data_IF_015154787681
#
_entry.id   IF_015154787681
#
_cell.length_a   1.000
_cell.length_b   1.000
_cell.length_c   1.000
_cell.angle_alpha   90.00
_cell.angle_beta   90.00
_cell.angle_gamma   90.00
#
_symmetry.space_group_name_H-M   'P 1'
#
loop_
_entity.id
_entity.type
_entity.pdbx_description
1 polymer ?
#
# COMPACT_ATOMS: atom_id res chain seq x y z
N UNK A 1 49.12 9.46 54.82
CA UNK A 1 48.22 8.09 54.19
C UNK A 1 47.62 7.81 53.26
N UNK A 2 47.93 7.25 52.50
CA UNK A 2 47.55 6.94 50.72
C UNK A 2 46.83 7.68 49.58
N UNK A 3 47.61 8.10 48.71
CA UNK A 3 47.26 8.23 47.45
C UNK A 3 46.07 7.25 46.91
N UNK A 4 45.03 7.79 46.12
CA UNK A 4 44.32 6.62 45.38
C UNK A 4 43.92 7.26 43.95
N UNK A 5 44.70 7.29 42.68
CA UNK A 5 43.99 8.12 41.63
C UNK A 5 43.06 6.84 40.81
N UNK A 6 42.14 7.06 40.12
CA UNK A 6 41.48 6.34 39.43
C UNK A 6 41.52 6.81 38.18
N UNK A 7 42.31 6.84 37.22
CA UNK A 7 42.15 6.99 36.10
C UNK A 7 41.17 5.44 34.69
N UNK A 8 39.70 6.03 34.69
CA UNK A 8 39.15 4.87 33.93
C UNK A 8 38.84 5.26 32.24
N UNK A 9 40.09 5.39 31.61
CA UNK A 9 39.57 5.20 30.15
C UNK A 9 38.74 4.01 29.69
N UNK A 10 37.44 4.60 29.17
CA UNK A 10 36.36 3.72 28.58
C UNK A 10 36.47 4.07 27.36
N UNK A 11 37.25 2.90 26.50
CA UNK A 11 36.71 3.10 24.68
C UNK A 11 35.95 3.21 24.47
N UNK A 12 34.86 4.11 23.83
CA UNK A 12 33.87 4.04 23.00
C UNK A 12 34.08 4.75 21.80
N UNK A 13 34.71 4.01 20.79
CA UNK A 13 34.62 4.06 19.31
C UNK A 13 35.31 3.39 18.54
N UNK A 14 34.98 2.06 17.86
CA UNK A 14 35.15 1.21 16.93
C UNK A 14 33.76 0.74 16.83
N UNK A 15 33.00 1.27 15.81
CA UNK A 15 31.93 0.04 15.05
C UNK A 15 31.71 0.76 13.96
N UNK A 16 32.25 2.04 13.32
CA UNK A 16 31.67 2.62 12.48
C UNK A 16 32.16 2.11 10.97
N UNK A 17 33.57 1.34 11.20
CA UNK A 17 34.44 1.39 9.73
C UNK A 17 34.63 0.26 9.42
N UNK A 18 33.61 -1.21 9.78
CA UNK A 18 33.52 -2.62 9.09
C UNK A 18 32.35 -2.34 7.94
N UNK A 19 31.45 -1.26 7.50
CA UNK A 19 30.80 -1.00 6.52
C UNK A 19 31.22 -0.39 4.73
N UNK A 20 32.56 -0.38 5.11
CA UNK A 20 33.18 0.23 4.03
C UNK A 20 33.60 -0.76 2.89
N UNK A 21 33.48 -2.12 2.79
CA UNK A 21 34.09 -2.92 1.92
C UNK A 21 33.11 -3.92 1.61
N UNK A 22 31.99 -3.95 2.05
CA UNK A 22 30.43 -4.72 1.92
C UNK A 22 29.76 -4.27 0.55
N UNK A 23 30.19 -4.95 -0.56
CA UNK A 23 29.12 -4.67 -1.63
C UNK A 23 27.46 -4.83 -1.21
N UNK A 24 26.92 -4.10 -2.78
CA UNK A 24 25.75 -3.75 -2.48
C UNK A 24 24.95 -4.80 -1.97
N UNK A 25 24.65 -5.94 -2.62
CA UNK A 25 24.05 -7.36 -2.00
C UNK A 25 24.22 -7.10 -0.85
N UNK A 26 25.35 -7.07 0.08
CA UNK A 26 25.26 -7.06 1.78
C UNK A 26 24.31 -5.97 1.93
N UNK A 27 24.15 -4.89 1.80
CA UNK A 27 23.68 -3.96 2.19
C UNK A 27 21.76 -4.40 2.18
N UNK A 28 21.73 -5.34 0.36
CA UNK A 28 20.22 -5.10 0.44
C UNK A 28 19.55 -6.41 1.69
N UNK A 29 20.84 -7.33 1.65
CA UNK A 29 20.61 -8.63 2.80
C UNK A 29 20.38 -7.85 4.43
N UNK A 30 21.29 -6.73 4.65
CA UNK A 30 21.06 -6.32 6.22
C UNK A 30 19.42 -5.71 6.22
N UNK A 31 18.91 -5.20 5.36
CA UNK A 31 17.66 -4.57 5.08
C UNK A 31 16.74 -5.68 5.38
N UNK A 32 17.00 -6.47 4.42
CA UNK A 32 15.57 -8.20 4.58
C UNK A 32 15.73 -8.66 5.83
N UNK A 33 17.40 -9.08 6.15
CA UNK A 33 17.54 -9.66 7.71
C UNK A 33 17.25 -8.74 9.00
N UNK A 34 17.21 -7.61 9.47
CA UNK A 34 16.26 -7.20 9.69
C UNK A 34 15.19 -7.05 9.92
N UNK A 35 14.31 -7.19 8.94
CA UNK A 35 13.09 -7.12 8.84
C UNK A 35 12.58 -8.67 9.43
N UNK A 36 12.79 -9.62 8.37
CA UNK A 36 13.00 -10.96 9.36
C UNK A 36 12.68 -11.04 10.12
N UNK A 37 13.56 -10.60 11.25
CA UNK A 37 13.72 -10.32 12.98
C UNK A 37 12.82 -9.47 13.54
N UNK A 38 11.79 -8.85 12.36
CA UNK A 38 10.80 -8.01 13.22
C UNK A 38 11.77 -7.09 13.85
N UNK A 39 12.47 -6.44 14.58
CA UNK A 39 13.17 -5.72 15.59
C UNK A 39 13.65 -4.57 15.11
N UNK A 40 12.65 -3.66 15.38
CA UNK A 40 12.37 -2.56 15.10
C UNK A 40 13.34 -1.50 15.48
N UNK A 41 14.69 -1.64 16.23
CA UNK A 41 15.86 -1.07 16.29
C UNK A 41 16.76 -1.73 14.97
N UNK A 42 16.99 -3.21 14.89
CA UNK A 42 17.75 -3.28 13.63
C UNK A 42 17.01 -2.45 12.24
N UNK A 43 15.77 -2.70 12.17
CA UNK A 43 15.27 -2.14 10.96
C UNK A 43 15.83 -0.38 10.96
N UNK A 44 15.39 0.10 11.85
CA UNK A 44 15.82 1.34 11.77
C UNK A 44 17.55 1.72 11.61
N UNK A 45 18.16 0.88 12.36
CA UNK A 45 19.55 0.83 11.96
C UNK A 45 20.22 0.19 10.54
N UNK A 46 19.01 -0.41 9.88
CA UNK A 46 19.69 -0.65 8.31
C UNK A 46 18.92 0.48 7.54
N UNK A 47 18.25 0.83 8.00
CA UNK A 47 17.69 2.02 6.49
C UNK A 47 18.41 3.61 7.09
N UNK A 48 18.41 3.90 8.36
CA UNK A 48 18.88 5.32 9.11
C UNK A 48 20.25 6.06 7.79
N UNK A 49 20.73 4.94 7.96
CA UNK A 49 22.01 5.25 6.64
C UNK A 49 21.71 5.73 5.40
N UNK A 50 20.67 5.31 4.69
CA UNK A 50 20.52 6.00 3.37
C UNK A 50 19.80 7.75 3.17
N UNK A 51 20.29 8.65 1.86
CA UNK A 51 19.36 9.42 2.02
C UNK A 51 18.33 9.50 1.45
N UNK A 52 17.53 10.32 2.39
CA UNK A 52 16.04 11.21 2.85
C UNK A 52 15.46 11.68 1.40
N UNK A 53 14.27 11.24 0.84
CA UNK A 53 13.51 12.16 0.00
C UNK A 53 12.72 13.57 0.55
N UNK A 54 13.36 14.62 -0.38
CA UNK A 54 12.72 15.53 0.41
C UNK A 54 11.40 15.76 0.34
N UNK A 55 10.60 16.40 1.18
CA UNK A 55 9.16 16.71 1.43
C UNK A 55 8.95 17.26 0.29
N UNK A 56 8.35 17.21 -0.58
CA UNK A 56 7.80 18.09 -1.96
C UNK A 56 6.23 17.77 -1.91
N UNK A 57 5.49 18.59 -2.72
CA UNK A 57 3.86 17.78 -3.10
C UNK A 57 3.72 17.19 -4.11
N UNK A 58 2.66 15.86 -4.19
CA UNK A 58 2.74 15.41 -5.06
C UNK A 58 1.86 15.69 -6.26
N UNK A 59 2.40 14.78 -6.85
CA UNK A 59 2.80 14.83 -8.30
C UNK A 59 1.72 14.22 -9.52
N UNK A 60 0.40 14.52 -10.17
CA UNK A 60 0.03 13.48 -11.08
C UNK A 60 1.43 13.36 -11.91
N UNK A 61 0.89 11.72 -12.32
CA UNK A 61 1.99 11.35 -13.00
C UNK A 61 0.76 10.34 -14.03
N UNK A 62 1.18 10.73 -15.57
CA UNK A 62 0.29 9.75 -16.62
C UNK A 62 1.11 8.71 -16.84
N UNK A 63 0.59 7.48 -17.26
CA UNK A 63 0.91 6.01 -17.56
C UNK A 63 2.18 6.19 -17.99
N UNK A 64 3.22 5.41 -17.56
CA UNK A 64 4.54 5.55 -18.02
C UNK A 64 5.23 6.77 -17.81
N UNK A 65 5.07 7.67 -17.07
CA UNK A 65 5.73 9.13 -16.68
C UNK A 65 6.69 8.60 -15.62
N UNK A 66 7.89 8.86 -15.80
CA UNK A 66 8.59 8.76 -14.51
C UNK A 66 8.54 9.85 -13.45
N UNK A 67 8.38 9.48 -12.28
CA UNK A 67 8.18 10.35 -11.38
C UNK A 67 9.88 11.30 -11.19
N UNK A 68 9.63 12.60 -10.92
CA UNK A 68 10.72 13.24 -10.44
C UNK A 68 11.97 12.70 -9.35
N UNK A 69 11.11 11.93 -8.64
CA UNK A 69 11.63 11.17 -7.66
C UNK A 69 12.50 9.90 -8.10
N UNK A 70 12.43 9.43 -9.38
CA UNK A 70 13.18 8.67 -9.63
C UNK A 70 14.89 8.60 -9.98
N UNK A 71 14.78 9.79 -11.21
CA UNK A 71 15.81 9.83 -10.94
C UNK A 71 16.55 10.86 -10.30
N UNK A 72 15.46 11.41 -9.06
CA UNK A 72 16.40 12.28 -7.95
C UNK A 72 16.76 11.29 -6.61
N UNK A 73 16.10 11.54 -5.66
CA UNK A 73 16.15 11.00 -4.22
C UNK A 73 16.37 9.19 -3.64
N UNK A 74 15.41 8.76 -5.29
CA UNK A 74 15.28 7.54 -5.59
C UNK A 74 16.31 6.56 -5.82
N UNK A 75 17.05 7.35 -7.14
CA UNK A 75 18.17 7.14 -7.43
C UNK A 75 19.27 6.83 -6.73
N UNK A 76 19.44 8.07 -5.84
CA UNK A 76 20.46 7.86 -4.33
C UNK A 76 20.40 6.91 -3.86
N UNK A 77 19.09 6.54 -3.16
CA UNK A 77 18.87 5.61 -2.09
C UNK A 77 19.75 3.89 -3.00
N UNK A 78 19.33 3.87 -4.63
CA UNK A 78 19.61 2.33 -5.24
C UNK A 78 20.88 2.83 -5.42
N UNK A 79 21.53 3.70 -5.70
CA UNK A 79 23.00 3.69 -5.72
C UNK A 79 23.68 3.51 -5.05
N UNK A 80 23.31 3.92 -3.34
CA UNK A 80 23.91 3.42 -2.30
C UNK A 80 23.62 1.81 -1.61
N UNK A 81 22.46 1.24 -2.52
CA UNK A 81 22.43 -0.27 -2.31
C UNK A 81 23.24 -0.67 -3.83
N UNK A 82 24.08 -0.49 -4.10
CA UNK A 82 24.77 -1.04 -5.66
C UNK A 82 24.51 -0.91 -6.98
N UNK A 83 23.03 0.22 -7.19
CA UNK A 83 22.66 -0.16 -8.86
C UNK A 83 23.57 1.01 -9.36
N UNK A 84 24.07 0.25 -10.30
CA UNK A 84 25.14 1.43 -11.69
C UNK A 84 23.51 2.15 -12.25
N UNK A 85 22.34 1.94 -12.48
CA UNK A 85 21.35 2.33 -13.38
C UNK A 85 20.75 3.35 -12.55
N UNK A 86 20.89 3.88 -11.09
CA UNK A 86 19.78 4.10 -10.16
C UNK A 86 18.59 3.61 -9.85
N UNK A 87 17.36 4.04 -9.67
CA UNK A 87 16.27 3.46 -9.61
C UNK A 87 15.38 3.13 -10.80
N UNK A 88 15.27 1.76 -10.82
CA UNK A 88 13.64 1.39 -11.57
C UNK A 88 13.16 0.58 -11.32
N UNK A 89 12.02 1.47 -11.01
CA UNK A 89 10.22 1.44 -11.48
C UNK A 89 9.71 0.04 -11.80
N UNK A 90 10.01 -0.35 -13.10
CA UNK A 90 9.26 -0.89 -14.10
C UNK A 90 10.29 -1.73 -14.98
N UNK A 91 10.43 -2.98 -14.47
CA UNK A 91 10.30 -4.26 -13.29
C UNK A 91 11.91 -3.81 -12.91
N UNK A 92 10.82 -3.77 -11.20
CA UNK A 92 12.05 -3.36 -10.23
C UNK A 92 13.00 -4.44 -10.57
N UNK A 93 14.84 -3.62 -10.36
CA UNK A 93 15.30 -4.78 -9.72
C UNK A 93 15.52 -5.11 -8.20
N UNK A 94 16.44 -5.21 -7.92
CA UNK A 94 17.07 -5.86 -6.53
C UNK A 94 17.46 -4.41 -5.69
N UNK A 95 17.81 -3.79 -6.09
CA UNK A 95 17.82 -2.62 -5.82
C UNK A 95 16.85 -1.29 -5.35
N UNK A 96 16.24 -1.23 -6.39
CA UNK A 96 14.76 -0.14 -6.76
C UNK A 96 13.89 -1.89 -5.34
N UNK A 97 13.66 -2.54 -6.21
CA UNK A 97 12.91 -3.38 -4.45
C UNK A 97 13.03 -2.86 -2.98
N UNK A 98 14.37 -2.92 -2.88
CA UNK A 98 14.80 -2.63 -1.24
C UNK A 98 14.75 -1.12 -1.17
N UNK A 99 15.22 -0.03 -2.35
CA UNK A 99 14.63 1.51 -2.05
C UNK A 99 12.86 1.75 -1.91
N UNK A 100 12.30 0.94 -2.45
CA UNK A 100 10.75 0.35 -2.30
C UNK A 100 10.64 0.58 -0.72
N UNK A 101 11.37 -0.60 -0.43
CA UNK A 101 11.61 -1.21 1.40
C UNK A 101 11.21 0.28 2.26
N UNK A 102 13.15 0.68 2.03
CA UNK A 102 13.28 1.69 2.58
C UNK A 102 12.36 2.98 2.72
N UNK A 103 11.80 3.43 2.16
CA UNK A 103 10.82 4.49 1.61
C UNK A 103 9.57 4.33 2.23
N UNK A 104 8.76 3.27 2.25
CA UNK A 104 7.62 2.98 3.19
C UNK A 104 8.19 2.42 4.53
N UNK A 105 9.42 2.37 5.09
CA UNK A 105 9.47 1.90 6.56
C UNK A 105 10.19 3.31 7.17
N UNK A 106 11.14 4.18 6.44
CA UNK A 106 11.15 4.88 6.91
C UNK A 106 10.61 6.35 7.08
N UNK A 107 9.72 6.67 5.56
CA UNK A 107 9.09 8.06 4.78
C UNK A 107 7.79 7.51 5.34
N UNK A 108 7.59 6.65 5.11
CA UNK A 108 5.74 6.59 5.22
C UNK A 108 5.02 6.31 4.16
N UNK A 109 6.10 6.41 2.91
CA UNK A 109 5.22 7.71 1.70
C UNK A 109 5.04 6.51 0.23
N UNK A 110 4.32 5.90 0.64
CA UNK A 110 4.29 4.74 -0.74
C UNK A 110 3.59 5.26 -2.13
N UNK A 111 3.23 6.52 -1.47
CA UNK A 111 3.00 7.76 -3.11
C UNK A 111 4.19 8.39 -3.46
N UNK A 112 5.25 7.73 -3.22
CA UNK A 112 6.50 8.72 -3.83
C UNK A 112 6.97 7.52 -4.71
N UNK A 113 6.98 6.35 -4.66
CA UNK A 113 6.67 5.45 -5.38
C UNK A 113 5.81 5.14 -6.64
N UNK A 114 6.22 5.51 -7.93
CA UNK A 114 5.23 5.43 -9.21
C UNK A 114 4.65 4.33 -9.34
N UNK A 115 3.88 3.67 -10.03
CA UNK A 115 3.19 2.64 -10.21
C UNK A 115 2.99 1.54 -10.00
N UNK A 116 1.53 1.23 -9.05
CA UNK A 116 1.26 0.13 -8.23
C UNK A 116 1.60 -1.41 -8.66
N UNK A 117 0.82 -1.33 -9.81
CA UNK A 117 1.32 -2.83 -10.37
C UNK A 117 2.49 -3.38 -11.13
N UNK A 118 3.37 -2.32 -10.75
CA UNK A 118 4.79 -2.84 -10.64
C UNK A 118 5.27 -3.25 -9.59
N UNK A 119 4.82 -2.63 -8.57
CA UNK A 119 5.18 -3.43 -7.23
C UNK A 119 4.49 -4.57 -7.06
N UNK A 120 3.45 -4.64 -7.05
CA UNK A 120 2.33 -5.80 -7.07
C UNK A 120 2.58 -6.75 -7.65
N UNK A 121 3.27 -6.30 -8.96
CA UNK A 121 3.61 -7.56 -10.14
C UNK A 121 5.00 -8.48 -9.46
N UNK A 122 6.07 -7.46 -8.58
CA UNK A 122 6.93 -8.29 -8.26
C UNK A 122 6.80 -8.60 -6.94
N UNK A 123 5.82 -8.04 -6.09
CA UNK A 123 5.31 -8.58 -4.77
C UNK A 123 4.59 -9.97 -4.90
N UNK A 124 3.76 -10.60 -6.02
CA UNK A 124 3.68 -11.43 -6.85
C UNK A 124 4.59 -12.44 -7.03
N UNK A 125 5.44 -12.10 -8.08
CA UNK A 125 6.15 -12.94 -9.11
C UNK A 125 7.34 -12.69 -9.08
N UNK A 126 8.69 -11.62 -8.23
CA UNK A 126 9.55 -11.21 -8.02
C UNK A 126 10.22 -12.56 -7.34
N UNK A 127 12.01 -12.22 -7.54
CA UNK A 127 12.90 -13.39 -6.87
C UNK A 127 13.74 -12.48 -6.45
N UNK A 128 14.72 -12.98 -4.96
CA UNK A 128 15.56 -12.31 -4.80
C UNK A 128 15.60 -11.25 -3.55
N UNK A 129 16.75 -11.42 -2.71
CA UNK A 129 16.63 -10.72 -1.39
C UNK A 129 15.77 -9.51 -1.57
N UNK A 130 16.15 -8.75 -2.78
CA UNK A 130 15.36 -7.15 -2.92
C UNK A 130 14.29 -7.28 -3.09
N UNK A 131 13.75 -8.14 -3.36
CA UNK A 131 12.59 -8.49 -3.43
C UNK A 131 11.22 -8.84 -2.03
N UNK A 132 12.24 -9.89 -1.74
CA UNK A 132 12.35 -10.02 -0.67
C UNK A 132 12.18 -9.62 1.25
N UNK A 133 12.93 -8.16 0.81
CA UNK A 133 12.72 -7.04 1.79
C UNK A 133 11.78 -6.16 1.10
N UNK A 134 11.19 -6.31 -0.44
CA UNK A 134 10.31 -5.75 -0.51
C UNK A 134 9.13 -5.99 0.21
N UNK A 135 9.12 -7.61 0.25
CA UNK A 135 7.01 -8.06 1.05
C UNK A 135 7.57 -7.66 2.28
N UNK A 136 8.73 -8.10 2.87
CA UNK A 136 8.79 -7.87 4.40
C UNK A 136 8.19 -6.45 4.49
N UNK A 137 8.70 -5.47 3.73
CA UNK A 137 8.49 -4.12 4.71
C UNK A 137 6.76 -3.91 4.10
N UNK A 138 6.05 -4.37 3.12
CA UNK A 138 4.89 -4.19 2.90
C UNK A 138 3.91 -4.92 3.91
N UNK A 139 4.32 -6.20 4.09
CA UNK A 139 3.54 -7.12 5.13
C UNK A 139 3.70 -6.49 6.44
N UNK A 140 4.76 -5.85 6.80
CA UNK A 140 5.13 -5.18 8.32
C UNK A 140 4.38 -3.83 8.18
N UNK A 141 4.17 -2.76 7.32
CA UNK A 141 3.36 -1.67 7.37
C UNK A 141 2.16 -1.79 7.28
N UNK A 142 1.50 -2.93 6.74
CA UNK A 142 0.29 -3.64 6.33
C UNK A 142 -0.19 -4.13 7.64
N UNK A 143 0.62 -4.79 8.55
CA UNK A 143 0.73 -5.46 9.61
C UNK A 143 0.20 -3.70 10.91
N UNK A 144 1.24 -2.88 10.74
CA UNK A 144 0.79 -1.66 11.32
C UNK A 144 -0.28 -1.27 11.16
N UNK A 145 -0.66 -1.08 9.94
CA UNK A 145 -2.24 -0.27 9.06
C UNK A 145 -3.52 -1.19 9.47
N UNK A 146 -3.29 -2.41 9.73
CA UNK A 146 -4.53 -3.39 9.60
C UNK A 146 -5.43 -2.70 10.93
N UNK A 147 -4.84 -2.43 12.01
CA UNK A 147 -6.27 -1.93 12.91
C UNK A 147 -7.11 -0.65 12.55
N UNK A 148 -6.38 0.35 11.83
CA UNK A 148 -6.88 1.62 11.11
C UNK A 148 -8.11 0.93 9.66
N UNK A 149 -7.25 -0.06 9.22
CA UNK A 149 -8.01 -0.53 7.92
C UNK A 149 -9.47 -1.61 8.18
N UNK A 150 -9.02 -2.37 9.06
CA UNK A 150 -9.88 -3.16 9.62
C UNK A 150 -10.86 -3.70 10.67
N UNK A 151 -11.69 -2.40 9.95
CA UNK A 151 -13.09 -2.02 10.86
C UNK A 151 -13.89 -1.59 9.82
N UNK A 152 -15.13 -0.91 10.50
CA UNK A 152 -16.39 -0.32 10.05
C UNK A 152 -15.58 0.93 9.55
N UNK A 153 -15.77 1.34 8.57
CA UNK A 153 -15.40 2.99 8.24
C UNK A 153 -17.18 3.47 7.88
N UNK A 154 -17.10 4.24 8.41
CA UNK A 154 -18.53 5.64 8.20
C UNK A 154 -18.63 6.35 8.57
N UNK A 155 -17.29 7.04 9.06
CA UNK A 155 -17.10 9.02 9.35
C UNK A 155 -15.67 9.06 8.76
N UNK A 156 -15.80 10.45 7.99
CA UNK A 156 -14.56 10.96 7.41
C UNK A 156 -12.89 10.74 8.32
N UNK A 157 -13.15 10.93 9.61
CA UNK A 157 -11.95 10.82 10.41
C UNK A 157 -11.51 9.68 10.53
N UNK A 158 -12.57 8.66 10.45
CA UNK A 158 -11.40 7.29 10.16
C UNK A 158 -11.35 6.90 8.93
N UNK A 159 -11.94 7.42 7.09
CA UNK A 159 -11.36 7.36 6.53
C UNK A 159 -10.40 8.11 6.08
N UNK A 160 -9.58 8.90 6.90
CA UNK A 160 -8.58 9.85 6.18
C UNK A 160 -7.47 9.02 7.00
N UNK A 161 -7.59 9.07 8.65
CA UNK A 161 -7.08 7.64 8.83
C UNK A 161 -6.83 5.95 8.14
N UNK A 162 -7.53 6.02 7.61
CA UNK A 162 -7.34 4.29 6.62
C UNK A 162 -6.58 4.93 5.30
N UNK A 163 -6.96 6.27 4.46
CA UNK A 163 -6.35 6.68 3.37
C UNK A 163 -4.64 6.25 4.24
N UNK A 164 -4.61 7.23 4.88
CA UNK A 164 -3.10 7.50 6.00
C UNK A 164 -2.30 6.47 5.24
N UNK A 165 -3.13 5.56 6.21
CA UNK A 165 -2.48 3.97 6.52
C UNK A 165 -2.20 3.41 5.26
N UNK A 166 -3.00 3.60 4.27
CA UNK A 166 -2.98 2.49 3.03
C UNK A 166 -1.76 3.42 2.56
N UNK A 167 -1.88 4.95 2.02
CA UNK A 167 -0.99 5.44 1.45
C UNK A 167 0.72 5.19 1.97
N UNK A 168 0.94 5.37 3.09
CA UNK A 168 2.14 4.80 3.79
C UNK A 168 2.37 3.34 4.05
N UNK A 169 1.72 1.92 3.52
CA UNK A 169 1.94 0.76 3.91
C UNK A 169 2.30 0.59 2.07
N UNK A 170 1.71 0.96 1.10
CA UNK A 170 1.55 0.35 -0.17
C UNK A 170 2.38 1.25 -1.34
N UNK A 171 3.44 0.42 -1.89
CA UNK A 171 4.18 1.08 -2.97
C UNK A 171 3.44 1.50 -4.07
N UNK A 172 3.06 2.87 -4.46
CA UNK A 172 2.46 2.59 -5.59
C UNK A 172 0.94 3.61 -5.20
N UNK A 173 1.14 3.73 -4.23
CA UNK A 173 -0.57 4.43 -3.10
C UNK A 173 -1.18 5.68 -4.31
N UNK A 174 -1.91 5.50 -4.63
CA UNK A 174 -2.42 6.80 -5.22
C UNK A 174 -2.11 8.21 -4.28
N UNK A 175 -1.11 9.06 -4.66
CA UNK A 175 -1.31 10.71 -4.14
C UNK A 175 -2.24 11.64 -3.27
N UNK A 176 -3.22 10.96 -3.82
CA UNK A 176 -4.44 11.51 -3.22
C UNK A 176 -4.82 11.05 -2.24
N UNK A 177 -4.96 9.33 -1.87
CA UNK A 177 -5.21 8.87 -0.63
C UNK A 177 -3.97 9.56 0.58
N UNK A 178 -2.77 10.07 0.04
CA UNK A 178 -1.76 10.96 1.09
C UNK A 178 -2.60 11.89 1.26
N UNK A 179 -2.68 12.91 0.58
CA UNK A 179 -3.20 14.17 0.16
C UNK A 179 -4.42 14.07 1.73
N UNK A 180 -5.58 13.13 0.97
CA UNK A 180 -6.87 13.47 2.10
C UNK A 180 -6.67 12.80 3.29
N UNK A 181 -5.54 11.77 3.29
CA UNK A 181 -5.59 11.17 4.64
C UNK A 181 -4.70 12.23 5.64
N UNK A 182 -3.05 13.17 5.18
CA UNK A 182 -2.80 13.81 5.61
C UNK A 182 -4.18 15.08 6.07
N UNK A 183 -5.04 15.55 5.76
CA UNK A 183 -5.84 16.46 6.14
C UNK A 183 -6.27 17.59 5.45
N UNK A 184 -5.48 17.21 3.41
CA UNK A 184 -5.67 18.27 2.65
C UNK A 184 -7.14 18.17 2.91
N UNK A 185 -7.86 19.79 2.89
CA UNK A 185 -9.12 20.47 2.25
C UNK A 185 -9.67 19.58 0.75
N UNK A 186 -11.02 18.57 0.38
CA UNK A 186 -11.17 18.36 -0.47
C UNK A 186 -10.90 19.63 -1.73
N UNK A 187 -11.72 20.22 -1.66
CA UNK A 187 -12.26 21.13 -2.12
C UNK A 187 -10.59 22.31 -2.94
N UNK A 188 -9.27 22.54 -2.29
CA UNK A 188 -7.77 22.71 -2.43
C UNK A 188 -6.97 21.88 -3.06
N UNK A 189 -7.40 20.56 -3.21
CA UNK A 189 -6.86 19.60 -4.16
C UNK A 189 -6.85 20.09 -5.72
N UNK A 190 -5.49 19.81 -5.73
CA UNK A 190 -5.82 20.23 -7.81
C UNK A 190 -6.82 19.43 -8.71
N UNK A 191 -7.18 19.15 -9.68
CA UNK A 191 -8.51 18.63 -10.45
C UNK A 191 -7.59 16.97 -10.76
N UNK A 192 -6.28 16.82 -11.22
CA UNK A 192 -5.73 16.12 -11.29
C UNK A 192 -5.29 15.18 -9.93
N UNK A 193 -5.36 15.37 -9.20
CA UNK A 193 -5.06 14.72 -7.77
C UNK A 193 -6.49 14.61 -6.71
N UNK A 194 -7.55 14.76 -7.52
CA UNK A 194 -9.00 14.84 -6.70
C UNK A 194 -9.01 13.81 -6.83
N UNK A 195 -10.31 12.86 -5.55
CA UNK A 195 -10.67 11.79 -5.98
C UNK A 195 -11.83 11.03 -6.98
N UNK A 196 -12.16 12.44 -7.38
CA UNK A 196 -13.15 12.33 -9.14
C UNK A 196 -12.37 12.14 -10.11
N UNK A 197 -11.02 12.69 -10.16
CA UNK A 197 -10.27 12.91 -11.21
C UNK A 197 -8.90 12.01 -11.10
N UNK A 198 -8.82 11.85 -10.39
CA UNK A 198 -6.95 11.33 -10.35
C UNK A 198 -7.12 9.68 -10.79
N UNK A 199 -6.33 9.60 -12.00
CA UNK A 199 -6.38 8.14 -12.63
C UNK A 199 -6.06 6.89 -11.54
N UNK A 200 -5.04 7.28 -10.60
CA UNK A 200 -4.76 6.65 -10.03
C UNK A 200 -6.03 6.18 -9.21
N UNK A 201 -6.97 6.68 -8.93
CA UNK A 201 -8.24 6.22 -8.02
C UNK A 201 -9.14 5.77 -8.94
N UNK A 202 -9.09 5.95 -9.91
CA UNK A 202 -10.29 5.27 -10.79
C UNK A 202 -9.35 4.03 -11.24
N UNK A 203 -8.34 3.90 -11.38
CA UNK A 203 -7.54 2.50 -11.94
C UNK A 203 -7.86 1.62 -10.58
N UNK A 204 -7.51 2.11 -9.67
CA UNK A 204 -7.68 1.21 -8.04
C UNK A 204 -9.18 0.59 -7.90
N UNK A 205 -10.52 1.81 -8.05
CA UNK A 205 -11.33 1.49 -8.28
C UNK A 205 -11.84 -0.20 -9.53
N UNK A 206 -11.14 0.25 -10.06
CA UNK A 206 -11.32 -0.78 -11.41
C UNK A 206 -10.94 -2.33 -10.82
N UNK A 207 -9.68 -2.31 -9.85
CA UNK A 207 -10.02 -3.45 -9.49
C UNK A 207 -10.50 -4.37 -9.38
N UNK A 208 -10.18 -5.84 -9.28
CA UNK A 208 -10.89 -7.34 -8.77
C UNK A 208 -11.82 -7.06 -8.32
N UNK A 209 -11.44 -5.98 -6.50
CA UNK A 209 -12.35 -6.34 -5.49
C UNK A 209 -13.05 -4.80 -5.25
N UNK A 210 -12.74 -4.37 -5.88
CA UNK A 210 -13.14 -2.29 -6.23
C UNK A 210 -14.63 -2.45 -6.86
N UNK A 211 -15.52 -1.09 -6.42
CA UNK A 211 -16.52 -1.28 -6.37
C UNK A 211 -16.76 -0.93 -8.17
N UNK A 212 -15.45 -0.31 -8.62
CA UNK A 212 -15.89 0.11 -9.82
C UNK A 212 -15.73 2.06 -10.03
N UNK A 213 -15.66 2.45 -11.41
CA UNK A 213 -14.91 3.82 -11.39
C UNK A 213 -16.37 4.77 -11.40
N UNK A 214 -17.46 3.89 -10.92
CA UNK A 214 -18.07 5.29 -11.03
C UNK A 214 -19.14 5.16 -9.27
N UNK A 215 -17.90 4.54 -8.35
CA UNK A 215 -18.54 4.42 -7.05
C UNK A 215 -18.19 5.94 -6.08
N UNK A 216 -19.50 6.50 -5.55
CA UNK A 216 -18.81 7.33 -4.58
C UNK A 216 -18.68 8.87 -5.18
N UNK A 217 -18.25 9.98 -3.68
CA UNK A 217 -17.63 10.67 -4.10
C UNK A 217 -16.53 11.18 -3.45
N UNK A 218 -15.41 12.22 -3.50
CA UNK A 218 -14.39 12.88 -1.98
C UNK A 218 -13.88 11.81 -1.58
N UNK A 219 -14.18 11.73 -0.27
CA UNK A 219 -12.68 10.81 0.68
C UNK A 219 -13.29 9.39 0.84
N UNK A 220 -14.83 9.30 0.42
CA UNK A 220 -15.04 7.87 0.20
C UNK A 220 -15.25 7.42 -0.94
N UNK A 221 -15.13 7.77 -1.66
CA UNK A 221 -14.39 7.55 -3.24
C UNK A 221 -12.93 6.78 -3.43
N UNK A 222 -12.16 7.52 -2.90
CA UNK A 222 -10.66 7.59 -2.28
C UNK A 222 -10.82 6.14 -1.54
N UNK A 223 -11.74 6.03 -0.48
CA UNK A 223 -11.66 5.27 0.61
C UNK A 223 -11.32 3.79 -0.12
N UNK A 224 -12.68 3.93 -0.97
CA UNK A 224 -12.73 2.39 -1.56
C UNK A 224 -11.73 2.15 -2.63
N UNK A 225 -11.02 2.87 -3.26
CA UNK A 225 -9.88 2.99 -4.24
C UNK A 225 -8.48 2.44 -3.44
N UNK A 226 -8.48 3.34 -2.39
CA UNK A 226 -7.64 2.70 -1.36
C UNK A 226 -7.59 1.21 -0.68
N UNK A 227 -8.67 0.71 -0.41
CA UNK A 227 -9.01 -0.27 0.22
C UNK A 227 -9.52 -1.62 -0.94
N UNK A 228 -9.59 -1.01 -2.78
CA UNK A 228 -8.92 -2.56 -3.61
C UNK A 228 -7.94 -2.62 -3.44
N UNK A 229 -6.92 -1.35 -3.72
CA UNK A 229 -5.82 -1.72 -3.85
C UNK A 229 -5.12 -2.71 -2.89
N UNK A 230 -5.47 -2.47 -1.04
CA UNK A 230 -5.35 -3.09 -0.30
C UNK A 230 -5.20 -4.23 -0.10
N UNK A 231 -6.50 -4.61 -0.40
CA UNK A 231 -7.25 -6.29 -0.92
C UNK A 231 -6.39 -6.76 -1.66
N UNK A 232 -5.51 -6.00 -3.20
CA UNK A 232 -5.08 -6.41 -4.31
C UNK A 232 -3.59 -6.92 -3.62
N UNK A 233 -3.02 -6.13 -3.05
CA UNK A 233 -2.22 -6.27 -2.31
C UNK A 233 -1.37 -7.48 -1.40
N UNK A 234 -2.34 -7.28 -0.50
CA UNK A 234 -2.19 -8.91 0.31
C UNK A 234 -2.84 -10.24 -0.67
N UNK A 235 -3.44 -10.10 -1.56
CA UNK A 235 -3.20 -11.05 -2.56
C UNK A 235 -2.15 -11.43 -3.23
N UNK A 236 -1.22 -10.15 -3.70
CA UNK A 236 -0.19 -10.55 -4.21
C UNK A 236 1.06 -10.95 -2.92
N UNK A 237 0.64 -10.30 -1.70
CA UNK A 237 1.58 -10.75 -0.69
C UNK A 237 1.78 -12.33 -0.50
N UNK A 238 0.46 -12.46 -0.56
CA UNK A 238 -0.34 -14.41 -0.46
C UNK A 238 0.56 -15.13 -1.70
N UNK A 239 -0.06 -14.79 -2.92
CA UNK A 239 1.11 -15.69 -3.88
C UNK A 239 2.55 -15.73 -4.01
N UNK A 240 3.02 -14.10 -3.35
CA UNK A 240 3.96 -14.45 -3.72
C UNK A 240 4.77 -14.80 -2.21
N UNK A 241 4.64 -15.52 -1.52
CA UNK A 241 4.88 -16.60 -0.89
C UNK A 241 5.83 -18.36 -0.93
N UNK A 242 5.44 -17.83 -2.41
CA UNK A 242 6.03 -19.58 -3.41
C UNK A 242 6.98 -18.90 -3.69
N UNK A 243 7.60 -17.74 -4.17
CA UNK A 243 8.58 -17.27 -4.49
C UNK A 243 9.61 -16.63 -3.84
N UNK A 244 9.36 -16.69 -2.53
CA UNK A 244 10.00 -16.03 -1.33
C UNK A 244 11.10 -17.08 -0.56
N UNK A 245 12.01 -16.60 0.01
CA UNK A 245 13.01 -17.28 0.75
C UNK A 245 12.42 -18.02 1.48
N UNK A 246 12.51 -18.69 2.54
CA UNK A 246 11.94 -19.96 3.48
C UNK A 246 11.58 -19.08 4.80
N UNK A 247 12.83 -18.18 5.21
CA UNK A 247 12.88 -17.26 6.45
C UNK A 247 11.68 -16.40 6.10
N UNK A 248 12.15 -15.38 5.03
CA UNK A 248 10.79 -14.90 4.52
C UNK A 248 9.74 -14.95 4.11
N UNK A 249 9.17 -16.19 3.99
CA UNK A 249 8.09 -16.99 3.63
C UNK A 249 7.47 -16.36 4.85
N UNK A 250 8.12 -17.43 5.89
CA UNK A 250 7.68 -17.55 7.65
C UNK A 250 7.42 -16.45 8.15
N UNK A 251 7.81 -15.42 7.86
CA UNK A 251 8.27 -13.47 8.67
C UNK A 251 6.94 -13.03 7.79
N UNK A 252 6.77 -13.28 6.61
CA UNK A 252 5.51 -12.87 6.04
C UNK A 252 4.17 -13.42 6.36
N UNK A 253 4.27 -14.92 6.45
CA UNK A 253 2.91 -15.62 6.30
C UNK A 253 2.59 -14.88 8.33
N UNK A 254 3.34 -15.41 9.08
CA UNK A 254 2.59 -14.29 10.71
C UNK A 254 2.47 -13.14 10.27
N UNK A 255 2.80 -12.17 9.43
CA UNK A 255 2.04 -11.10 9.43
C UNK A 255 0.60 -10.92 8.40
N UNK A 256 0.44 -12.17 7.62
CA UNK A 256 -0.68 -12.00 6.76
C UNK A 256 -1.73 -12.17 7.76
N UNK A 257 -1.73 -13.21 8.44
CA UNK A 257 -2.47 -13.18 9.41
C UNK A 257 -3.54 -12.38 10.27
N UNK A 258 -3.01 -11.12 10.54
CA UNK A 258 -3.40 -10.03 10.70
C UNK A 258 -4.19 -8.90 9.95
N UNK A 259 -3.50 -9.08 8.51
CA UNK A 259 -3.69 -8.11 7.41
C UNK A 259 -5.30 -8.94 6.46
N UNK A 260 -5.22 -10.44 6.96
CA UNK A 260 -6.25 -11.20 6.23
C UNK A 260 -7.84 -10.69 6.92
N UNK A 261 -7.34 -11.01 8.32
CA UNK A 261 -8.21 -10.68 9.43
C UNK A 261 -8.68 -9.50 9.53
N UNK A 262 -7.71 -8.19 8.74
CA UNK A 262 -8.05 -6.97 8.87
C UNK A 262 -8.77 -6.88 7.58
N UNK A 263 -8.78 -7.28 6.50
CA UNK A 263 -9.26 -7.30 5.04
C UNK A 263 -10.48 -7.77 5.63
N UNK A 264 -10.98 -8.98 5.74
CA UNK A 264 -12.28 -9.43 6.24
C UNK A 264 -13.11 -9.12 6.79
N UNK A 265 -12.80 -7.83 8.08
CA UNK A 265 -13.02 -6.93 8.75
C UNK A 265 -13.32 -5.72 8.13
N UNK A 266 -12.91 -5.46 6.96
CA UNK A 266 -13.40 -4.14 6.33
C UNK A 266 -14.96 -4.11 6.02
N UNK A 267 -15.31 -2.86 6.40
CA UNK A 267 -16.96 -2.60 5.66
C UNK A 267 -17.12 -1.22 6.21
N UNK A 268 -17.50 -0.50 4.95
CA UNK A 268 -17.81 1.01 4.74
C UNK A 268 -19.13 1.38 4.42
N UNK A 269 -19.30 2.59 4.40
CA UNK A 269 -20.60 3.25 4.01
C UNK A 269 -20.61 2.87 2.86
N UNK A 270 -21.61 2.36 2.38
CA UNK A 270 -22.03 2.24 0.70
C UNK A 270 -22.75 3.65 0.53
N UNK A 271 -21.87 4.41 -0.72
CA UNK A 271 -22.58 5.14 -1.46
C UNK A 271 -23.10 5.01 -2.61
N UNK A 272 -23.96 5.98 -3.18
CA UNK A 272 -24.86 5.68 -4.27
C UNK A 272 -23.65 5.93 -5.18
N UNK A 273 -23.64 5.40 -6.14
CA UNK A 273 -23.14 5.09 -7.39
C UNK A 273 -23.14 6.44 -8.16
N UNK A 274 -22.06 7.37 -8.53
CA UNK A 274 -22.43 8.83 -9.73
C UNK A 274 -23.10 8.15 -10.98
N UNK A 275 -23.24 7.18 -11.13
CA UNK A 275 -24.22 6.34 -12.29
C UNK A 275 -25.35 5.37 -11.64
N UNK A 276 -25.75 5.88 -11.32
CA UNK A 276 -27.30 4.71 -11.59
C UNK A 276 -27.95 5.76 -12.76
N UNK A 277 -27.18 5.64 -13.82
CA UNK A 277 -27.69 6.27 -14.99
C UNK A 277 -29.36 5.32 -15.43
N UNK A 278 -30.62 6.38 -15.47
CA UNK A 278 -31.60 5.43 -16.12
C UNK A 278 -31.16 4.26 -16.79
N UNK A 279 -30.40 4.24 -17.79
CA UNK A 279 -29.64 3.13 -18.71
C UNK A 279 -29.67 1.78 -17.78
N UNK A 280 -28.83 1.95 -16.91
CA UNK A 280 -28.75 0.24 -15.84
C UNK A 280 -29.71 0.04 -15.56
N UNK A 281 -30.55 0.65 -14.86
CA UNK A 281 -31.66 0.00 -14.55
C UNK A 281 -33.03 0.00 -15.34
N UNK A 282 -33.12 0.29 -16.73
CA UNK A 282 -34.00 0.43 -17.43
C UNK A 282 -33.27 -1.03 -18.44
N UNK A 283 -31.79 -0.97 -18.42
CA UNK A 283 -31.07 -2.79 -18.77
C UNK A 283 -31.41 -3.78 -18.14
N UNK A 284 -31.46 -3.43 -16.74
CA UNK A 284 -32.43 -4.65 -15.40
C UNK A 284 -33.89 -4.95 -15.55
N UNK A 285 -34.50 -4.04 -16.11
CA UNK A 285 -35.63 -4.45 -16.00
C UNK A 285 -36.13 -4.73 -17.18
N UNK A 286 -35.57 -4.81 -18.48
CA UNK A 286 -35.89 -5.10 -19.53
C UNK A 286 -35.51 -6.89 -19.69
N UNK A 287 -33.99 -7.24 -18.86
CA UNK A 287 -33.36 -8.19 -18.92
C UNK A 287 -34.04 -9.26 -17.59
N UNK A 288 -34.78 -8.22 -16.75
CA UNK A 288 -35.79 -9.04 -15.91
C UNK A 288 -37.24 -9.63 -16.33
N UNK A 289 -37.44 -9.22 -17.29
CA UNK A 289 -38.74 -8.92 -18.22
C UNK A 289 -38.40 -10.64 -19.09
N UNK A 290 -37.55 -10.49 -19.42
CA UNK A 290 -36.68 -11.82 -20.11
C UNK A 290 -36.62 -12.87 -19.47
N UNK A 291 -35.93 -13.04 -17.87
CA UNK A 291 -35.90 -13.78 -17.07
C UNK A 291 -34.58 -14.05 -16.73
N UNK A 292 -34.07 -13.18 -17.09
CA UNK A 292 -32.28 -12.85 -17.19
C UNK A 292 -31.76 -12.16 -15.89
N UNK A 293 -31.47 -12.29 -15.38
CA UNK A 293 -30.66 -11.42 -13.96
C UNK A 293 -29.00 -11.08 -13.92
N UNK A 294 -28.84 -9.96 -14.74
CA UNK A 294 -27.77 -9.70 -14.73
C UNK A 294 -26.98 -9.35 -13.40
N UNK A 295 -27.70 -8.90 -12.37
CA UNK A 295 -26.83 -8.34 -10.79
C UNK A 295 -27.56 -9.17 -9.84
N UNK A 296 -27.21 -9.57 -9.25
CA UNK A 296 -27.54 -10.11 -8.04
C UNK A 296 -27.27 -9.06 -6.88
N UNK A 297 -28.80 -8.40 -6.25
CA UNK A 297 -28.65 -7.48 -5.05
C UNK A 297 -27.83 -8.20 -4.09
N UNK A 298 -26.25 -8.05 -3.46
CA UNK A 298 -26.35 -9.32 -2.25
C UNK A 298 -26.99 -8.49 -0.68
N UNK A 299 -27.76 -7.67 -0.81
CA UNK A 299 -28.55 -7.06 0.26
C UNK A 299 -29.79 -7.41 0.47
N UNK A 300 -30.43 -8.12 -0.79
CA UNK A 300 -31.94 -7.73 -0.62
C UNK A 300 -32.32 -9.04 0.21
N UNK A 301 -32.26 -9.32 0.71
CA UNK A 301 -33.34 -10.50 2.18
C UNK A 301 -34.13 -10.29 1.60
N UNK A 302 -35.18 -11.24 1.35
CA UNK A 302 -36.30 -11.73 1.28
C UNK A 302 -37.69 -10.81 1.63
N UNK A 303 -38.06 -10.28 0.90
CA UNK A 303 -39.10 -9.46 1.17
C UNK A 303 -40.44 -9.70 0.08
N UNK A 304 -40.14 -11.10 0.18
CA UNK A 304 -41.47 -11.57 -0.35
C UNK A 304 -41.78 -13.47 0.52
N UNK A 305 -42.32 -12.76 1.45
CA UNK A 305 -42.95 -13.94 2.21
C UNK A 305 -43.10 -13.41 3.72
N UNK A 306 -44.32 -13.12 3.18
CA UNK A 306 -45.27 -12.61 3.99
C UNK A 306 -46.68 -10.94 3.18
N UNK A 307 -47.26 -12.08 2.82
CA UNK A 307 -48.61 -11.04 1.75
C UNK A 307 -49.45 -12.13 1.66
N UNK A 308 -50.29 -12.65 2.48
CA UNK A 308 -51.34 -13.45 1.65
C UNK A 308 -52.31 -13.09 1.40
N UNK A 309 -53.18 -13.78 0.53
CA UNK A 309 -54.52 -13.45 0.38
C UNK A 309 -55.20 -11.91 0.11
N UNK A 310 -55.64 -11.80 -1.18
CA UNK A 310 -57.46 -11.36 -1.65
C UNK A 310 -57.47 -11.28 -2.81
N UNK A 311 -59.17 -11.49 -3.60
CA UNK A 311 -59.70 -11.13 -5.39
C UNK A 311 -59.71 -12.50 -5.69
N UNK A 312 -60.81 -13.05 -5.53
CA UNK A 312 -60.49 -14.08 -6.58
C UNK A 312 -61.73 -13.73 -8.27
N UNK A 313 -61.74 -14.48 -8.72
CA UNK A 313 -62.62 -14.62 -9.55
C UNK A 313 -62.43 -16.25 -10.47
#
# INVERSE_FOLDING_TARGET
MRRVAWALIGASAISALAFACKGGMAKIEAVRDALEKDDAAAIKSAIDGYPACPDAPPVALSPKQPSPRDTGCLADIANALGSKKGFAPSPPDQAAATTAAIVILRDGRGDYLAHSEAWIGSLKAGKGTGVDALRLAVAHKMAEAAPKVGRRIDDEKDARAALAAVAGAIPGACPTYWLLGSGAEAAKIPAELSAEHATCVHRDLARREGPGASYGDGTFRALEGSLALWRETERALRLGLTQASPSTKAAVEAKLKAIEGATQAIATKKMASAQTSEALTFMGEVHADAGIMLWKDAGAKDAAAEGGADAGK
#
